data_IF_287670553259
#
_entry.id   IF_287670553259
#
_cell.length_a   1.000
_cell.length_b   1.000
_cell.length_c   1.000
_cell.angle_alpha   90.00
_cell.angle_beta   90.00
_cell.angle_gamma   90.00
#
_symmetry.space_group_name_H-M   'P 1'
#
loop_
_entity.id
_entity.type
_entity.pdbx_description
1 polymer ?
#
# COMPACT_ATOMS: atom_id res chain seq x y z
N UNK A 1 -64.21 31.21 40.03
CA UNK A 1 -62.65 31.09 40.53
C UNK A 1 -61.99 29.91 40.46
N UNK A 2 -61.61 29.61 39.49
CA UNK A 2 -60.50 28.96 39.70
C UNK A 2 -59.59 28.76 37.97
N UNK A 3 -58.82 29.55 38.13
CA UNK A 3 -57.88 30.04 37.05
C UNK A 3 -56.38 29.25 37.16
N UNK A 4 -56.12 28.20 36.66
CA UNK A 4 -54.76 27.66 36.85
C UNK A 4 -54.41 26.09 36.95
N UNK A 5 -53.79 25.55 35.76
CA UNK A 5 -53.49 24.52 36.08
C UNK A 5 -53.03 23.83 34.50
N UNK A 6 -52.30 24.34 33.58
CA UNK A 6 -51.96 23.93 32.51
C UNK A 6 -50.69 24.48 31.89
N UNK A 7 -49.56 24.16 32.06
CA UNK A 7 -47.85 24.37 32.20
C UNK A 7 -47.49 23.14 32.57
N UNK A 8 -46.97 22.47 31.87
CA UNK A 8 -45.92 21.67 32.38
C UNK A 8 -45.89 20.02 31.42
N UNK A 9 -45.72 20.25 30.31
CA UNK A 9 -45.34 18.93 29.80
C UNK A 9 -44.84 19.04 28.37
N UNK A 10 -43.82 19.90 28.38
CA UNK A 10 -42.51 20.08 27.50
C UNK A 10 -41.18 19.70 26.87
N UNK A 11 -40.79 19.12 28.04
CA UNK A 11 -39.28 19.07 28.04
C UNK A 11 -39.02 18.14 28.00
N UNK A 12 -39.08 17.00 27.53
CA UNK A 12 -38.21 15.40 27.82
C UNK A 12 -38.08 14.63 26.13
N UNK A 13 -38.18 15.13 25.19
CA UNK A 13 -37.80 14.15 24.19
C UNK A 13 -36.52 14.78 23.44
N UNK A 14 -35.59 14.98 23.63
CA UNK A 14 -34.50 15.31 22.49
C UNK A 14 -32.77 15.02 23.22
N UNK A 15 -32.66 14.20 23.86
CA UNK A 15 -31.69 13.66 23.52
C UNK A 15 -31.04 11.84 23.53
N UNK A 16 -31.44 11.50 22.52
CA UNK A 16 -30.13 10.15 22.38
C UNK A 16 -29.30 10.35 21.18
N UNK A 17 -29.49 11.60 20.18
CA UNK A 17 -28.79 11.48 18.52
C UNK A 17 -27.28 11.84 18.59
N UNK A 18 -26.91 12.72 19.70
CA UNK A 18 -25.46 13.12 19.64
C UNK A 18 -24.40 12.20 20.63
N UNK A 19 -24.71 10.81 20.95
CA UNK A 19 -23.21 10.07 21.73
C UNK A 19 -23.07 8.88 20.31
N UNK A 20 -24.23 8.89 19.47
CA UNK A 20 -23.77 7.60 18.42
C UNK A 20 -22.46 8.36 17.17
N UNK A 21 -22.42 9.55 17.42
CA UNK A 21 -21.46 10.19 15.86
C UNK A 21 -20.26 10.48 17.06
N UNK A 22 -20.01 10.54 17.89
CA UNK A 22 -18.56 10.80 19.14
C UNK A 22 -17.79 9.71 18.86
N UNK A 23 -18.51 8.80 18.91
CA UNK A 23 -17.90 7.19 19.41
C UNK A 23 -17.14 6.52 17.86
N UNK A 24 -17.47 6.94 16.74
CA UNK A 24 -17.00 6.71 15.41
C UNK A 24 -15.70 7.29 14.97
N UNK A 25 -15.36 8.65 15.78
CA UNK A 25 -14.52 9.46 15.35
C UNK A 25 -12.87 8.98 15.93
N UNK A 26 -13.02 8.09 17.12
CA UNK A 26 -11.61 7.77 17.82
C UNK A 26 -11.28 5.97 17.97
N UNK A 27 -11.75 5.33 17.10
CA UNK A 27 -10.94 3.98 16.15
C UNK A 27 -10.13 4.61 15.43
N UNK A 28 -8.79 4.16 16.44
CA UNK A 28 -7.26 4.30 15.45
C UNK A 28 -7.45 3.08 14.39
N UNK A 29 -6.65 3.80 13.23
CA UNK A 29 -6.34 2.65 12.24
C UNK A 29 -6.29 1.39 12.74
N UNK A 30 -5.86 0.88 13.72
CA UNK A 30 -5.58 -0.49 14.35
C UNK A 30 -6.87 -0.99 14.96
N UNK A 31 -7.82 -0.49 14.91
CA UNK A 31 -9.06 -0.87 15.88
C UNK A 31 -10.08 -1.27 14.77
N UNK A 32 -9.70 -0.96 13.62
CA UNK A 32 -10.94 -1.16 11.76
C UNK A 32 -10.59 -3.01 11.72
N UNK A 33 -11.56 -3.28 11.22
CA UNK A 33 -11.77 -5.01 10.99
C UNK A 33 -10.94 -4.91 10.36
N UNK A 34 -9.89 -6.12 10.04
CA UNK A 34 -9.20 -6.35 8.71
C UNK A 34 -10.32 -6.17 7.56
N UNK A 35 -10.21 -4.92 6.36
CA UNK A 35 -11.02 -5.31 4.98
C UNK A 35 -11.04 -6.40 4.45
N UNK A 36 -11.92 -7.32 3.75
CA UNK A 36 -12.12 -8.26 3.89
C UNK A 36 -11.56 -8.87 2.63
N UNK A 37 -10.69 -7.99 1.97
CA UNK A 37 -10.34 -7.84 0.58
C UNK A 37 -8.88 -7.43 0.48
N UNK A 38 -8.09 -7.12 1.75
CA UNK A 38 -6.53 -7.20 1.67
C UNK A 38 -6.21 -8.12 0.97
N UNK A 39 -5.36 -7.79 0.83
CA UNK A 39 -4.52 -8.45 -0.60
C UNK A 39 -3.74 -9.42 0.76
N UNK A 40 -3.30 -10.73 0.74
CA UNK A 40 -2.41 -10.90 2.02
C UNK A 40 -1.55 -11.20 1.58
N UNK A 41 -0.18 -10.12 1.43
CA UNK A 41 1.27 -10.17 0.70
C UNK A 41 2.07 -11.55 1.64
N UNK A 42 2.38 -12.74 1.49
CA UNK A 42 3.20 -13.15 2.04
C UNK A 42 4.64 -12.61 2.50
N UNK A 43 4.66 -13.15 3.71
CA UNK A 43 6.19 -13.05 4.17
C UNK A 43 7.12 -13.07 3.08
N UNK A 44 8.04 -12.22 3.12
CA UNK A 44 10.20 -12.22 2.60
C UNK A 44 10.41 -13.95 3.48
N UNK A 45 10.78 -14.35 2.30
CA UNK A 45 11.68 -15.17 2.87
C UNK A 45 13.08 -14.88 3.81
N UNK A 46 12.88 -15.15 5.03
CA UNK A 46 13.90 -15.28 6.07
C UNK A 46 15.23 -14.29 5.79
N UNK A 47 16.12 -14.76 4.41
CA UNK A 47 17.07 -14.10 4.39
C UNK A 47 16.72 -12.74 3.44
N UNK A 48 15.52 -12.32 3.31
CA UNK A 48 15.13 -11.05 2.98
C UNK A 48 14.15 -10.22 4.22
N UNK A 49 14.02 -11.26 5.26
CA UNK A 49 13.36 -10.66 6.24
C UNK A 49 13.71 -9.31 6.87
N UNK A 50 13.67 -7.94 7.28
CA UNK A 50 14.34 -7.26 8.03
C UNK A 50 15.57 -6.62 7.04
N UNK A 51 15.59 -6.70 5.89
CA UNK A 51 16.48 -5.89 5.40
C UNK A 51 16.05 -4.56 5.16
N UNK A 52 16.88 -3.52 5.54
CA UNK A 52 16.65 -1.94 4.94
C UNK A 52 17.93 -1.58 4.01
N UNK A 53 17.49 -0.61 3.32
CA UNK A 53 17.79 0.29 2.49
C UNK A 53 19.22 0.29 2.58
N UNK A 54 20.41 0.04 2.30
CA UNK A 54 21.43 0.55 2.35
C UNK A 54 22.10 1.96 1.62
N UNK A 55 21.20 2.26 0.29
CA UNK A 55 21.15 3.79 -0.39
C UNK A 55 20.93 4.72 0.40
N UNK A 56 21.88 5.76 0.86
CA UNK A 56 21.13 6.67 1.44
C UNK A 56 20.22 7.71 0.38
N UNK A 57 18.97 7.85 1.25
CA UNK A 57 17.90 8.65 0.64
C UNK A 57 17.95 10.26 0.32
N UNK A 58 18.95 10.43 -1.14
CA UNK A 58 18.57 12.04 -1.26
C UNK A 58 17.99 12.56 -2.08
N UNK A 59 17.71 13.16 -2.61
CA UNK A 59 16.49 13.74 -3.92
C UNK A 59 18.04 12.86 -5.41
N UNK A 60 19.02 12.70 -4.98
CA UNK A 60 19.85 12.57 -6.60
C UNK A 60 19.65 10.91 -6.67
N UNK A 61 19.53 10.32 -5.54
CA UNK A 61 19.56 8.48 -5.43
C UNK A 61 18.05 8.39 -5.97
N UNK A 62 17.28 9.22 -5.57
CA UNK A 62 15.65 9.56 -5.10
C UNK A 62 15.16 9.71 -7.32
N UNK A 63 15.76 10.83 -7.42
CA UNK A 63 15.63 10.82 -9.14
C UNK A 63 16.22 9.61 -10.42
N UNK A 64 17.65 9.33 -9.46
CA UNK A 64 18.11 8.08 -10.50
C UNK A 64 16.66 6.63 -10.32
N UNK A 65 16.32 5.99 -8.76
CA UNK A 65 15.85 5.51 -8.90
C UNK A 65 14.37 5.67 -9.92
N UNK A 66 13.58 6.86 -9.56
CA UNK A 66 12.70 7.09 -11.01
C UNK A 66 12.94 7.06 -11.91
N UNK A 67 14.33 7.23 -12.87
CA UNK A 67 15.05 7.18 -14.14
C UNK A 67 14.78 5.40 -14.32
N UNK A 68 15.21 4.58 -13.17
CA UNK A 68 15.08 3.01 -13.56
C UNK A 68 13.71 2.73 -13.69
N UNK A 69 13.29 3.10 -12.61
CA UNK A 69 12.02 3.04 -12.69
C UNK A 69 11.03 2.83 -14.38
N UNK A 70 11.43 4.26 -14.51
CA UNK A 70 10.64 4.91 -15.73
C UNK A 70 11.29 3.80 -16.99
N UNK A 71 12.33 3.52 -17.36
CA UNK A 71 13.03 2.26 -18.00
C UNK A 71 12.58 0.75 -17.73
N UNK A 72 12.41 0.32 -16.85
CA UNK A 72 12.67 -1.05 -16.51
C UNK A 72 11.15 -1.47 -16.10
N UNK A 73 10.31 -0.14 -15.35
CA UNK A 73 9.20 -1.12 -14.52
C UNK A 73 7.70 -0.49 -15.19
N UNK A 74 7.63 1.12 -15.73
CA UNK A 74 6.91 1.71 -16.45
C UNK A 74 6.09 0.92 -17.48
N UNK A 75 6.64 0.45 -18.39
CA UNK A 75 6.05 -0.66 -19.36
C UNK A 75 5.05 -0.99 -18.81
N UNK A 76 5.29 -1.67 -17.82
CA UNK A 76 4.04 -2.51 -17.03
C UNK A 76 2.68 -1.77 -16.02
N UNK A 77 4.08 -1.39 -15.15
CA UNK A 77 3.64 -0.26 -13.82
C UNK A 77 2.61 1.10 -13.95
N UNK A 78 2.95 1.84 -15.28
CA UNK A 78 2.59 2.67 -15.52
C UNK A 78 3.65 4.02 -15.15
N UNK A 79 3.30 4.40 -16.12
CA UNK A 79 4.46 6.52 -15.70
C UNK A 79 3.82 6.76 -14.62
N UNK A 80 2.33 6.84 -14.59
CA UNK A 80 1.48 7.25 -13.80
C UNK A 80 1.78 6.60 -12.10
N UNK A 81 2.19 5.26 -12.23
CA UNK A 81 2.23 4.22 -10.63
C UNK A 81 0.64 3.64 -10.58
N UNK A 82 0.13 3.59 -11.30
CA UNK A 82 -1.24 2.98 -11.62
C UNK A 82 -1.31 1.47 -12.06
N UNK A 83 0.03 1.21 -12.32
CA UNK A 83 -0.56 -0.42 -12.92
C UNK A 83 -1.48 -0.79 -14.15
N UNK A 84 -1.22 0.50 -15.06
CA UNK A 84 -1.45 0.60 -16.71
C UNK A 84 -0.52 1.05 -17.19
N UNK A 85 0.38 0.30 -17.30
CA UNK A 85 1.59 0.22 -18.84
C UNK A 85 1.01 -0.10 -19.54
N UNK A 86 1.69 0.30 -21.18
CA UNK A 86 1.05 -0.14 -22.32
C UNK A 86 1.28 -1.93 -22.57
N UNK A 87 2.26 -2.50 -21.34
CA UNK A 87 2.51 -3.82 -21.63
C UNK A 87 1.63 -4.30 -20.57
N UNK A 88 0.80 -3.42 -19.73
CA UNK A 88 0.19 -4.25 -18.58
C UNK A 88 -0.94 -5.21 -19.40
N UNK A 89 -2.13 -4.96 -20.79
CA UNK A 89 -2.72 -6.02 -21.21
C UNK A 89 -2.44 -6.88 -21.04
N UNK A 90 -3.67 -7.56 -20.52
CA UNK A 90 -3.93 -9.69 -20.54
C UNK A 90 -3.39 -10.20 -19.43
N UNK A 91 -2.46 -9.17 -18.48
CA UNK A 91 -1.87 -9.99 -17.26
C UNK A 91 -3.12 -10.23 -16.14
N UNK A 92 -3.11 -11.68 -15.70
CA UNK A 92 -4.03 -11.77 -14.60
C UNK A 92 -3.15 -12.56 -13.92
N UNK A 93 -2.50 -12.02 -12.86
CA UNK A 93 -3.21 -10.78 -12.04
C UNK A 93 -2.81 -9.98 -12.65
N UNK A 94 -3.09 -8.62 -12.58
CA UNK A 94 -2.15 -7.49 -13.39
C UNK A 94 -1.30 -6.78 -12.55
N UNK A 95 -0.65 -5.88 -13.43
CA UNK A 95 0.43 -5.07 -12.58
C UNK A 95 0.16 -4.07 -11.39
N UNK A 96 0.68 -4.32 -10.18
CA UNK A 96 0.19 -3.47 -8.91
C UNK A 96 -0.02 -1.99 -9.18
N UNK A 97 -1.03 -2.12 -8.72
CA UNK A 97 -1.06 0.03 -8.96
C UNK A 97 -0.54 0.74 -7.42
N UNK A 98 0.30 1.05 -7.47
CA UNK A 98 1.93 1.73 -6.40
C UNK A 98 1.03 3.34 -6.00
N UNK A 99 -0.25 3.86 -6.76
CA UNK A 99 -0.78 5.67 -6.28
C UNK A 99 -1.73 5.20 -5.53
N UNK A 100 -2.64 3.42 -5.13
CA UNK A 100 -3.55 2.57 -4.21
C UNK A 100 -2.94 2.71 -3.18
N UNK A 101 -3.73 3.63 -2.10
CA UNK A 101 -2.53 3.46 -0.90
C UNK A 101 -2.58 2.03 -0.26
N UNK A 102 -3.58 1.50 -0.49
CA UNK A 102 -3.64 0.10 0.12
C UNK A 102 -2.51 -1.48 -0.88
N UNK A 103 -2.09 -0.65 -1.02
CA UNK A 103 -0.50 -1.58 -1.96
C UNK A 103 0.69 -1.50 -1.40
N UNK A 104 1.76 -0.13 -1.76
CA UNK A 104 3.05 -0.38 -1.30
C UNK A 104 3.37 0.31 -0.36
N UNK A 105 2.24 1.26 0.15
CA UNK A 105 2.14 1.65 2.08
C UNK A 105 1.98 0.49 2.78
N UNK A 106 1.62 -0.65 2.59
CA UNK A 106 1.48 -1.36 3.43
C UNK A 106 2.32 -2.20 3.35
N UNK A 107 3.60 -2.18 2.68
CA UNK A 107 4.46 -2.61 2.51
C UNK A 107 5.48 -2.47 3.17
N UNK A 108 6.84 -2.92 3.22
CA UNK A 108 8.19 -2.68 3.84
C UNK A 108 9.10 -2.90 2.98
N UNK A 109 9.99 -1.91 2.60
CA UNK A 109 11.20 -2.66 1.55
C UNK A 109 11.68 -3.27 1.16
N UNK A 110 12.00 -4.31 1.67
CA UNK A 110 12.01 -5.83 2.28
C UNK A 110 11.78 -6.43 1.37
N UNK A 111 10.16 -6.65 1.25
CA UNK A 111 9.70 -7.35 0.46
C UNK A 111 9.77 -6.58 -0.80
N UNK A 112 9.50 -5.41 -1.12
CA UNK A 112 9.89 -4.70 -2.24
C UNK A 112 10.69 -5.02 -3.06
N UNK A 113 11.79 -5.41 -2.33
CA UNK A 113 13.38 -5.73 -2.71
C UNK A 113 12.98 -7.38 -3.12
N UNK A 114 12.62 -7.87 -2.05
CA UNK A 114 12.60 -9.43 -2.67
C UNK A 114 11.37 -9.71 -3.64
N UNK A 115 10.61 -8.87 -4.09
CA UNK A 115 9.62 -9.38 -5.16
C UNK A 115 10.04 -8.65 -6.03
N UNK A 116 10.79 -7.36 -6.26
CA UNK A 116 11.83 -6.90 -7.63
C UNK A 116 12.95 -8.21 -8.08
N UNK A 117 13.55 -8.16 -7.02
CA UNK A 117 14.88 -9.57 -7.02
C UNK A 117 13.88 -10.69 -8.15
N UNK A 118 13.18 -11.42 -7.05
CA UNK A 118 12.97 -12.81 -7.99
C UNK A 118 11.61 -12.85 -8.57
N UNK A 119 10.44 -11.84 -8.80
CA UNK A 119 9.70 -11.39 -9.62
C UNK A 119 9.13 -12.06 -9.27
N UNK A 120 7.30 -12.86 -10.10
CA UNK A 120 6.44 -13.39 -10.03
C UNK A 120 6.43 -14.82 -9.88
N UNK A 121 7.62 -15.41 -10.65
CA UNK A 121 7.65 -16.69 -10.88
C UNK A 121 7.89 -17.47 -9.74
N UNK A 122 7.22 -18.78 -9.44
CA UNK A 122 8.43 -19.49 -8.07
C UNK A 122 7.90 -18.97 -6.38
N UNK A 123 6.53 -18.15 -6.82
CA UNK A 123 6.02 -17.51 -5.55
C UNK A 123 5.23 -19.12 -4.56
N UNK A 124 5.52 -19.09 -3.32
CA UNK A 124 4.89 -19.90 -2.71
C UNK A 124 3.56 -19.92 -3.09
N UNK A 125 2.47 -21.27 -3.09
CA UNK A 125 1.28 -21.61 -3.50
C UNK A 125 0.52 -20.63 -2.39
N UNK A 126 1.12 -20.12 -1.09
CA UNK A 126 0.48 -19.59 -0.13
C UNK A 126 0.29 -18.13 -0.51
N UNK A 127 1.02 -17.93 -1.53
CA UNK A 127 1.34 -16.59 -2.17
C UNK A 127 0.17 -16.37 -3.31
N UNK A 128 -0.39 -17.46 -3.12
CA UNK A 128 -1.18 -17.26 -4.65
C UNK A 128 -2.74 -16.27 -4.04
N UNK A 129 -3.15 -15.70 -5.39
CA UNK A 129 -3.34 -15.81 -6.69
C UNK A 129 -2.26 -15.70 -7.53
N UNK A 130 -0.89 -15.49 -7.05
CA UNK A 130 0.32 -14.83 -7.27
C UNK A 130 1.15 -15.64 -8.62
N UNK A 131 0.02 -15.92 -9.50
CA UNK A 131 0.79 -16.12 -11.15
C UNK A 131 1.37 -14.88 -12.03
N UNK A 132 1.85 -14.11 -11.34
CA UNK A 132 2.30 -13.27 -11.74
C UNK A 132 3.39 -12.94 -12.79
N UNK A 133 2.91 -12.71 -13.99
CA UNK A 133 3.52 -11.92 -14.87
C UNK A 133 5.82 -11.22 -14.56
N UNK A 134 4.91 -11.03 -13.82
CA UNK A 134 6.88 -10.14 -13.26
C UNK A 134 7.62 -11.09 -13.18
N UNK A 135 8.98 -9.87 -14.23
CA UNK A 135 10.11 -10.38 -14.54
C UNK A 135 10.64 -10.41 -12.94
N UNK A 136 11.62 -11.76 -13.23
CA UNK A 136 13.01 -11.84 -12.21
C UNK A 136 14.27 -10.65 -12.77
N UNK A 137 14.21 -9.82 -12.13
CA UNK A 137 15.22 -8.49 -12.07
C UNK A 137 16.38 -8.85 -11.77
N UNK A 138 17.13 -10.03 -10.71
CA UNK A 138 18.39 -10.31 -10.03
C UNK A 138 19.19 -10.35 -10.92
N UNK A 139 19.19 -11.14 -12.43
CA UNK A 139 20.05 -10.97 -13.42
C UNK A 139 20.02 -9.99 -14.33
N UNK A 140 19.19 -9.06 -14.07
CA UNK A 140 19.57 -7.49 -14.68
C UNK A 140 20.02 -6.55 -14.12
N UNK A 141 19.59 -6.67 -12.71
CA UNK A 141 19.62 -5.23 -12.38
C UNK A 141 20.66 -5.49 -11.03
N UNK A 142 21.67 -4.46 -10.71
CA UNK A 142 22.36 -4.47 -9.41
C UNK A 142 21.27 -4.41 -8.10
N UNK A 143 21.74 -4.66 -7.21
CA UNK A 143 21.16 -4.89 -5.86
C UNK A 143 20.85 -3.34 -5.70
N UNK A 144 21.99 -2.26 -5.68
CA UNK A 144 21.57 -1.02 -5.72
C UNK A 144 20.33 -0.88 -6.28
N UNK A 145 20.47 -0.63 -7.51
CA UNK A 145 19.85 -0.24 -8.54
C UNK A 145 18.12 -0.89 -8.11
N UNK A 146 18.01 -1.92 -7.06
CA UNK A 146 16.83 -2.37 -7.15
C UNK A 146 16.34 -1.48 -6.27
N UNK A 147 17.07 -1.52 -5.05
CA UNK A 147 17.18 -0.07 -3.71
C UNK A 147 16.86 1.55 -4.05
N UNK A 148 17.29 1.92 -5.15
CA UNK A 148 17.12 2.82 -6.01
C UNK A 148 15.49 3.36 -6.19
N UNK A 149 15.30 2.04 -7.52
CA UNK A 149 13.96 1.81 -7.95
C UNK A 149 13.24 1.62 -6.54
N UNK A 150 12.76 1.15 -5.40
CA UNK A 150 12.07 1.34 -4.47
C UNK A 150 11.75 2.48 -4.17
N UNK A 151 12.66 3.35 -3.67
CA UNK A 151 12.95 4.78 -3.67
C UNK A 151 12.30 5.74 -4.11
N UNK A 152 12.05 5.64 -5.76
CA UNK A 152 11.87 6.06 -6.76
C UNK A 152 10.10 6.11 -6.66
N UNK A 153 9.65 4.72 -6.60
CA UNK A 153 8.13 3.92 -6.53
C UNK A 153 7.67 5.23 -5.49
N UNK A 154 8.37 4.91 -3.99
CA UNK A 154 7.45 5.52 -3.04
C UNK A 154 7.23 6.92 -3.34
N UNK A 155 8.37 8.12 -3.87
CA UNK A 155 8.11 9.05 -3.85
C UNK A 155 7.25 9.68 -5.21
N UNK A 156 7.35 8.54 -6.56
CA UNK A 156 6.56 8.76 -7.35
C UNK A 156 5.43 8.52 -7.09
N UNK A 157 4.84 7.29 -6.42
CA UNK A 157 3.52 6.82 -6.33
C UNK A 157 2.62 8.17 -5.33
N UNK A 158 3.85 8.65 -4.48
CA UNK A 158 3.54 9.50 -2.85
C UNK A 158 3.54 9.05 -2.09
N UNK A 159 3.81 7.66 -1.87
CA UNK A 159 3.81 7.01 -0.14
C UNK A 159 4.81 6.73 0.09
N UNK A 160 4.47 6.30 1.15
CA UNK A 160 5.59 5.89 2.64
C UNK A 160 6.02 4.50 2.76
N UNK A 161 7.57 3.99 2.87
CA UNK A 161 7.01 2.78 3.46
C UNK A 161 6.52 2.39 4.56
N UNK A 162 5.83 1.45 4.98
CA UNK A 162 5.75 1.05 6.44
C UNK A 162 6.46 0.89 7.46
N UNK A 163 6.38 1.36 7.78
CA UNK A 163 7.83 1.78 9.38
C UNK A 163 7.43 0.53 11.05
N UNK A 164 6.30 0.26 10.96
CA UNK A 164 5.84 -0.52 11.89
C UNK A 164 5.84 -2.53 11.26
N UNK A 165 5.98 -2.75 12.67
CA UNK A 165 5.90 -4.72 12.56
C UNK A 165 4.77 -4.68 13.47
#
# INVERSE_FOLDING_TARGET
TGAGQMARLAVLVMFPLLVGWQTYSRLAPSDLPPAENRTIHPAPPGEYAGLSNPVPKTPETIQQGKGFYAAFCSPCHGGNFDGKGSAARGFNPPPANFADPTTIAMLQESYLFWRIKKGGVGLPIEGMPWKSAMPRWELELPDEWIWKIIMGEYDGAHQSPRTWE
#
